data_IF_422554057154
#
_entry.id   IF_422554057154
#
_cell.length_a   1.000
_cell.length_b   1.000
_cell.length_c   1.000
_cell.angle_alpha   90.00
_cell.angle_beta   90.00
_cell.angle_gamma   90.00
#
_symmetry.space_group_name_H-M   'P 1'
#
loop_
_entity.id
_entity.type
_entity.pdbx_description
1 polymer ?
#
# COMPACT_ATOMS: atom_id res chain seq x y z
N UNK A 1 -14.07 -26.16 -21.39
CA UNK A 1 -12.67 -25.82 -20.97
C UNK A 1 -12.21 -24.83 -21.78
N UNK A 2 -12.00 -23.48 -20.27
CA UNK A 2 -11.57 -22.79 -20.62
C UNK A 2 -10.29 -22.29 -19.62
N UNK A 3 -9.22 -21.50 -20.83
CA UNK A 3 -8.01 -21.77 -20.13
C UNK A 3 -7.69 -20.48 -19.94
N UNK A 4 -8.20 -20.29 -18.53
CA UNK A 4 -7.60 -18.65 -18.17
C UNK A 4 -6.28 -18.48 -17.89
N UNK A 5 -5.50 -18.06 -18.84
CA UNK A 5 -3.97 -17.50 -18.71
C UNK A 5 -4.32 -16.69 -17.68
N UNK A 6 -3.99 -17.10 -16.54
CA UNK A 6 -2.65 -16.35 -15.28
C UNK A 6 -1.52 -15.58 -16.22
N UNK A 7 -1.81 -14.85 -15.88
CA UNK A 7 -0.94 -14.02 -16.30
C UNK A 7 0.26 -13.83 -15.00
N UNK A 8 1.39 -14.04 -15.53
CA UNK A 8 2.32 -14.73 -14.93
C UNK A 8 2.88 -13.12 -14.34
N UNK A 9 2.94 -12.27 -13.42
CA UNK A 9 3.43 -11.13 -12.32
C UNK A 9 4.11 -11.80 -12.16
N UNK A 10 5.27 -11.29 -12.84
CA UNK A 10 6.73 -11.70 -12.47
C UNK A 10 7.32 -10.93 -11.12
N UNK A 11 6.89 -11.47 -10.33
CA UNK A 11 7.57 -10.35 -8.81
C UNK A 11 9.11 -10.57 -8.65
N UNK A 12 9.65 -9.33 -8.34
CA UNK A 12 11.06 -9.37 -8.68
C UNK A 12 11.22 -10.36 -7.43
N UNK A 13 12.01 -11.18 -7.34
CA UNK A 13 13.23 -11.69 -5.92
C UNK A 13 13.93 -10.84 -5.42
N UNK A 14 14.18 -10.27 -3.84
CA UNK A 14 14.51 -9.30 -3.83
C UNK A 14 15.61 -10.09 -2.60
N UNK A 15 15.75 -11.36 -2.08
CA UNK A 15 16.77 -12.04 -1.68
C UNK A 15 16.22 -13.26 -1.87
N UNK A 16 17.34 -14.60 -1.99
CA UNK A 16 17.02 -16.04 -1.88
C UNK A 16 18.35 -16.54 -0.63
N UNK A 17 17.58 -17.45 0.05
CA UNK A 17 18.78 -18.18 0.57
C UNK A 17 18.05 -18.77 1.77
N UNK A 18 18.62 -19.82 2.33
CA UNK A 18 17.87 -20.78 3.53
C UNK A 18 17.65 -20.35 4.77
N UNK A 19 16.34 -20.65 5.05
CA UNK A 19 15.54 -20.34 6.27
C UNK A 19 15.89 -21.39 7.13
N UNK A 20 16.51 -21.47 8.11
CA UNK A 20 17.11 -21.90 9.45
C UNK A 20 16.15 -21.98 10.89
N UNK A 21 15.79 -23.27 11.40
CA UNK A 21 15.03 -23.24 12.55
C UNK A 21 15.56 -24.17 13.20
N UNK A 22 16.54 -24.04 14.54
CA UNK A 22 16.51 -25.42 15.16
C UNK A 22 17.74 -26.39 13.82
N UNK A 23 17.41 -27.85 13.23
CA UNK A 23 18.38 -28.57 12.86
C UNK A 23 17.24 -28.67 11.37
N UNK A 24 16.37 -28.19 11.52
CA UNK A 24 15.44 -27.83 9.82
C UNK A 24 15.82 -26.47 9.10
N UNK A 25 16.42 -26.95 7.76
CA UNK A 25 16.38 -26.23 6.70
C UNK A 25 15.86 -25.82 5.39
N UNK A 26 15.15 -25.23 5.20
CA UNK A 26 14.27 -24.50 4.08
C UNK A 26 14.68 -23.59 3.31
N UNK A 27 15.44 -23.80 1.84
CA UNK A 27 15.24 -22.72 1.10
C UNK A 27 14.01 -22.28 0.52
N UNK A 28 14.25 -21.05 0.43
CA UNK A 28 13.40 -19.65 0.51
C UNK A 28 13.59 -18.30 -0.41
N UNK A 29 12.74 -17.91 -0.89
CA UNK A 29 13.23 -16.42 -1.48
C UNK A 29 12.25 -15.54 -0.35
N UNK A 30 12.97 -13.96 -0.74
CA UNK A 30 12.04 -13.17 -0.16
C UNK A 30 11.48 -11.89 -1.93
N UNK A 31 10.17 -12.12 -1.85
CA UNK A 31 9.60 -10.67 -2.43
C UNK A 31 8.66 -9.56 -2.06
N UNK A 32 8.87 -8.98 -2.50
CA UNK A 32 8.42 -7.51 -1.93
C UNK A 32 6.53 -7.85 -1.54
N UNK A 33 6.67 -7.31 -0.33
CA UNK A 33 5.11 -7.35 0.34
C UNK A 33 4.04 -6.17 0.11
N UNK A 34 4.52 -4.81 -0.57
CA UNK A 34 3.75 -3.68 -0.77
C UNK A 34 4.95 -3.32 -1.89
N UNK A 35 3.95 -2.65 -2.70
CA UNK A 35 4.03 -1.60 -3.96
C UNK A 35 3.80 -0.18 -3.22
N UNK A 36 4.87 0.96 -4.17
CA UNK A 36 4.60 1.85 -3.78
C UNK A 36 3.25 2.78 -4.92
N UNK A 37 2.07 3.14 -4.62
CA UNK A 37 1.54 4.16 -5.30
C UNK A 37 2.72 5.34 -6.18
N UNK A 38 3.92 5.64 -5.07
CA UNK A 38 4.27 7.09 -5.95
C UNK A 38 4.36 6.71 -7.53
N UNK A 39 3.74 7.74 -8.29
CA UNK A 39 4.46 7.85 -9.25
C UNK A 39 5.47 8.40 -9.96
N UNK A 40 6.48 7.76 -10.91
CA UNK A 40 8.09 7.89 -11.16
C UNK A 40 7.93 9.26 -12.47
N UNK A 41 8.42 10.05 -12.15
CA UNK A 41 8.58 11.27 -13.49
C UNK A 41 10.24 11.04 -14.01
N UNK A 42 10.58 11.48 -15.13
CA UNK A 42 11.57 11.63 -15.60
C UNK A 42 11.76 13.45 -15.37
N UNK A 43 13.07 13.31 -14.92
CA UNK A 43 13.24 15.51 -15.44
C UNK A 43 13.62 15.20 -16.80
N UNK A 44 13.13 16.40 -17.35
CA UNK A 44 12.93 16.97 -18.44
C UNK A 44 13.61 18.54 -18.62
N UNK A 45 13.97 18.54 -19.44
CA UNK A 45 14.20 19.82 -19.64
C UNK A 45 13.42 20.80 -20.21
N UNK A 46 12.81 22.04 -19.87
CA UNK A 46 12.21 22.79 -20.14
C UNK A 46 12.71 23.35 -21.54
N UNK A 47 11.50 23.60 -22.39
CA UNK A 47 11.56 23.87 -23.95
C UNK A 47 11.89 23.24 -24.70
N UNK A 48 12.80 22.39 -24.31
CA UNK A 48 13.23 20.51 -25.23
C UNK A 48 12.58 19.84 -25.43
N UNK A 49 12.01 19.70 -23.77
CA UNK A 49 11.54 18.13 -23.45
C UNK A 49 12.72 16.94 -23.71
N UNK A 50 13.88 17.56 -23.56
CA UNK A 50 14.82 16.33 -23.43
C UNK A 50 15.04 15.71 -22.13
N UNK A 51 15.68 14.38 -21.85
CA UNK A 51 16.07 14.05 -20.75
C UNK A 51 17.22 14.01 -20.06
N UNK A 52 16.87 14.96 -18.98
CA UNK A 52 17.83 15.18 -18.22
C UNK A 52 18.56 13.60 -17.62
N UNK A 53 20.06 13.76 -17.24
CA UNK A 53 20.52 12.76 -17.03
C UNK A 53 21.71 13.19 -15.44
N UNK A 54 21.81 12.85 -14.45
CA UNK A 54 22.57 13.42 -13.44
C UNK A 54 23.86 12.86 -13.84
N UNK A 55 25.64 13.80 -13.68
CA UNK A 55 26.47 13.16 -13.53
C UNK A 55 27.49 13.37 -12.60
N UNK A 56 28.22 12.43 -12.37
CA UNK A 56 29.40 12.75 -10.92
C UNK A 56 30.42 13.72 -11.17
N UNK A 57 30.36 15.02 -10.76
CA UNK A 57 31.99 15.61 -10.94
C UNK A 57 32.50 15.81 -9.63
N UNK A 58 33.94 16.23 -9.97
CA UNK A 58 34.89 16.13 -8.83
C UNK A 58 34.53 17.81 -7.91
N UNK A 59 33.93 17.80 -6.81
CA UNK A 59 33.74 19.03 -6.04
C UNK A 59 34.50 20.33 -6.32
N UNK A 60 35.75 19.76 -6.42
CA UNK A 60 36.95 20.95 -6.52
C UNK A 60 37.83 21.15 -7.89
N UNK A 61 37.53 20.04 -8.79
CA UNK A 61 37.44 20.48 -10.34
C UNK A 61 36.48 20.54 -11.16
N UNK A 62 35.42 20.43 -10.68
CA UNK A 62 34.26 20.30 -11.39
C UNK A 62 34.22 18.96 -12.83
N UNK A 63 35.37 18.37 -12.90
CA UNK A 63 35.81 17.17 -14.24
C UNK A 63 34.48 15.96 -13.79
N UNK A 64 34.25 15.56 -14.56
CA UNK A 64 33.37 14.53 -14.47
C UNK A 64 34.64 13.00 -13.65
N UNK A 65 33.74 12.14 -12.53
CA UNK A 65 34.46 11.29 -12.09
C UNK A 65 33.92 9.67 -12.82
N UNK A 66 34.96 9.05 -13.65
CA UNK A 66 34.11 7.60 -13.42
C UNK A 66 33.45 6.95 -12.58
N UNK A 67 33.06 5.86 -12.81
CA UNK A 67 32.18 5.33 -11.28
C UNK A 67 33.27 4.55 -10.39
N UNK A 68 34.34 3.94 -11.24
CA UNK A 68 35.75 3.20 -11.14
C UNK A 68 36.56 3.83 -10.25
N UNK A 69 36.48 5.15 -10.32
CA UNK A 69 37.78 6.12 -9.04
C UNK A 69 36.40 6.29 -8.07
N UNK A 70 35.38 6.45 -7.89
CA UNK A 70 34.71 6.72 -6.85
C UNK A 70 35.07 5.64 -5.39
N UNK A 71 35.40 5.85 -4.40
CA UNK A 71 35.22 5.59 -3.26
C UNK A 71 34.45 6.13 -1.99
N UNK A 72 34.29 5.05 -0.94
CA UNK A 72 33.84 5.95 0.14
C UNK A 72 34.98 6.25 1.22
N UNK A 73 34.40 7.48 1.37
CA UNK A 73 35.30 8.24 2.52
C UNK A 73 34.26 8.32 3.95
N UNK A 74 34.33 7.91 4.98
CA UNK A 74 34.24 8.49 6.30
C UNK A 74 34.57 9.71 6.99
N UNK A 75 33.72 10.66 7.30
CA UNK A 75 34.00 11.80 7.53
C UNK A 75 34.07 11.67 9.13
N UNK A 76 35.38 11.69 9.50
CA UNK A 76 35.70 11.98 11.18
C UNK A 76 35.33 12.93 11.59
N UNK A 77 35.06 14.20 11.00
CA UNK A 77 35.13 15.86 11.30
C UNK A 77 36.13 16.51 11.28
N UNK A 78 37.53 15.51 10.73
CA UNK A 78 38.73 16.68 10.54
C UNK A 78 39.31 16.31 9.13
N UNK A 79 39.12 15.37 8.68
CA UNK A 79 39.30 14.72 7.01
C UNK A 79 38.48 13.30 6.97
N UNK A 80 38.68 12.57 5.79
CA UNK A 80 37.94 11.25 5.51
C UNK A 80 38.73 9.98 5.24
N UNK A 81 38.25 9.03 5.78
CA UNK A 81 39.30 8.28 6.11
C UNK A 81 38.67 6.98 4.87
N UNK A 82 39.30 7.01 3.88
CA UNK A 82 38.78 5.95 2.66
C UNK A 82 38.76 4.92 2.97
N UNK A 83 37.41 4.03 2.46
CA UNK A 83 36.85 2.72 2.48
C UNK A 83 36.94 1.91 1.35
N UNK A 84 37.56 1.11 1.01
CA UNK A 84 37.37 0.83 -0.33
C UNK A 84 36.35 -0.01 -0.14
N UNK A 85 36.09 -0.72 -1.59
CA UNK A 85 34.87 -1.75 -1.33
C UNK A 85 34.86 -3.43 -0.80
N UNK A 86 36.37 -3.36 -1.24
CA UNK A 86 36.70 -4.86 -1.16
C UNK A 86 36.60 -5.13 0.49
N UNK A 87 37.35 -3.99 1.30
CA UNK A 87 37.50 -3.69 2.61
C UNK A 87 35.92 -4.22 3.43
N UNK A 88 34.75 -3.71 2.55
CA UNK A 88 33.34 -3.34 3.05
C UNK A 88 32.93 -4.73 2.99
N UNK A 89 33.72 -5.77 2.04
CA UNK A 89 32.98 -7.00 1.46
C UNK A 89 33.54 -8.30 2.25
N UNK A 90 35.05 -7.93 2.79
CA UNK A 90 35.83 -8.51 3.47
C UNK A 90 35.52 -8.33 4.90
N UNK A 91 34.63 -7.55 5.91
CA UNK A 91 33.82 -7.27 7.29
C UNK A 91 32.34 -7.50 6.81
N UNK A 92 32.09 -7.62 5.64
CA UNK A 92 30.40 -8.18 5.37
C UNK A 92 30.23 -9.19 6.29
N UNK A 93 28.58 -9.44 6.95
CA UNK A 93 28.71 -10.61 7.78
C UNK A 93 28.69 -11.62 6.91
N UNK A 94 29.42 -12.39 6.39
CA UNK A 94 29.73 -13.37 5.83
C UNK A 94 28.50 -13.59 4.74
N UNK A 95 28.85 -13.66 3.32
CA UNK A 95 27.97 -14.01 2.65
C UNK A 95 26.64 -15.30 2.57
N UNK A 96 26.63 -15.70 3.62
CA UNK A 96 25.69 -16.30 4.07
C UNK A 96 24.38 -16.24 3.90
N UNK A 97 23.37 -16.41 2.95
CA UNK A 97 22.32 -16.21 2.35
C UNK A 97 21.55 -16.90 3.35
N UNK A 98 21.52 -17.21 4.59
CA UNK A 98 20.65 -17.45 5.81
C UNK A 98 20.08 -16.26 6.42
N UNK A 99 18.37 -16.98 6.64
CA UNK A 99 17.96 -16.73 7.31
C UNK A 99 18.09 -17.61 9.36
N UNK A 100 18.52 -16.91 10.17
CA UNK A 100 18.20 -18.07 11.23
C UNK A 100 17.82 -17.76 12.74
N UNK A 101 16.70 -18.38 12.45
CA UNK A 101 15.86 -18.28 13.40
C UNK A 101 16.58 -18.18 14.88
N UNK A 102 16.55 -17.80 15.53
CA UNK A 102 17.41 -17.55 17.00
C UNK A 102 15.99 -17.69 18.08
N UNK A 103 15.32 -17.81 18.25
CA UNK A 103 13.92 -17.94 19.24
C UNK A 103 12.44 -17.69 18.54
N UNK A 104 11.56 -17.61 19.54
CA UNK A 104 10.06 -17.11 19.23
C UNK A 104 9.52 -16.06 20.03
N UNK A 105 8.91 -15.17 19.79
CA UNK A 105 8.54 -14.21 20.37
C UNK A 105 6.53 -13.60 20.00
N UNK A 106 6.11 -13.28 21.25
CA UNK A 106 4.72 -13.13 21.61
C UNK A 106 5.08 -11.45 20.42
N UNK A 107 3.94 -11.53 19.12
CA UNK A 107 4.29 -10.27 18.43
C UNK A 107 4.17 -9.23 19.28
N UNK A 108 2.86 -9.02 19.60
CA UNK A 108 2.16 -8.02 20.65
C UNK A 108 3.17 -7.34 21.40
N UNK A 109 4.02 -8.22 21.75
CA UNK A 109 5.29 -7.50 22.70
C UNK A 109 6.22 -6.67 22.40
N UNK A 110 6.41 -7.09 20.80
CA UNK A 110 7.05 -6.24 19.76
C UNK A 110 6.51 -4.22 19.30
N UNK A 111 6.98 -3.69 20.03
CA UNK A 111 6.50 -2.60 19.92
C UNK A 111 6.60 -1.93 18.02
N UNK A 112 5.40 -1.42 17.68
CA UNK A 112 5.42 -0.98 16.41
C UNK A 112 6.54 -0.23 15.82
N UNK A 113 6.52 0.44 16.54
CA UNK A 113 7.53 1.58 15.97
C UNK A 113 9.50 0.68 15.64
N UNK A 114 9.24 -0.56 15.92
CA UNK A 114 10.38 -1.39 15.19
C UNK A 114 10.44 -1.92 13.98
N UNK A 115 9.18 -2.35 13.34
CA UNK A 115 8.97 -2.31 12.17
C UNK A 115 9.29 -1.69 11.11
N UNK A 116 10.27 -2.16 9.99
CA UNK A 116 10.58 -1.28 8.84
C UNK A 116 9.56 -1.41 7.54
N UNK A 117 10.12 -2.69 6.83
CA UNK A 117 9.79 -3.24 5.71
C UNK A 117 8.90 -4.79 5.60
N UNK A 118 8.47 -5.45 4.84
CA UNK A 118 7.63 -6.14 4.79
C UNK A 118 7.92 -7.06 3.40
N UNK A 119 8.19 -8.31 3.67
CA UNK A 119 8.65 -9.46 2.48
C UNK A 119 7.88 -10.42 2.59
N UNK A 120 7.26 -11.08 1.44
CA UNK A 120 6.33 -12.48 1.76
C UNK A 120 7.42 -13.26 1.28
N UNK A 121 7.68 -14.13 1.85
CA UNK A 121 8.50 -15.79 1.51
C UNK A 121 7.69 -16.94 1.60
N UNK A 122 8.61 -17.19 0.18
CA UNK A 122 8.16 -18.35 -1.00
C UNK A 122 8.98 -19.57 -0.69
N UNK A 123 8.52 -20.50 -0.18
CA UNK A 123 9.53 -21.60 -0.24
C UNK A 123 10.43 -22.14 -2.33
N UNK A 124 11.46 -22.19 -1.86
CA UNK A 124 12.59 -22.17 -3.48
C UNK A 124 12.40 -23.67 -3.92
N UNK A 125 11.35 -24.25 -4.60
CA UNK A 125 10.96 -25.88 -4.95
C UNK A 125 9.61 -26.43 -4.03
N UNK A 126 9.29 -27.08 -5.17
CA UNK A 126 7.47 -27.78 -4.74
C UNK A 126 8.38 -29.05 -3.32
N UNK A 127 9.74 -29.36 -3.71
CA UNK A 127 10.32 -30.08 -2.89
C UNK A 127 10.10 -30.02 -1.28
N UNK A 128 10.06 -28.54 -1.08
CA UNK A 128 10.16 -28.11 -0.17
C UNK A 128 9.02 -27.34 0.59
N UNK A 129 7.13 -27.08 -0.08
CA UNK A 129 6.18 -27.04 0.24
C UNK A 129 6.02 -27.86 1.28
N UNK A 130 6.05 -29.27 1.91
CA UNK A 130 5.69 -29.70 3.03
C UNK A 130 6.54 -29.15 4.36
N UNK A 131 7.83 -28.45 3.96
CA UNK A 131 8.40 -28.26 5.64
C UNK A 131 8.27 -26.83 5.56
N UNK A 132 7.12 -26.18 4.31
CA UNK A 132 7.11 -24.70 4.80
C UNK A 132 6.01 -24.95 5.58
N UNK A 133 4.60 -25.81 5.23
CA UNK A 133 3.87 -25.67 5.42
C UNK A 133 3.62 -26.07 6.35
N UNK A 134 4.56 -27.04 7.22
CA UNK A 134 4.75 -27.42 8.86
C UNK A 134 4.65 -25.97 9.35
N UNK A 135 6.18 -25.32 9.02
CA UNK A 135 6.26 -24.20 9.42
C UNK A 135 5.49 -23.14 9.92
N UNK A 136 4.85 -22.98 8.75
CA UNK A 136 4.01 -22.13 8.95
C UNK A 136 2.63 -22.14 9.74
N UNK A 137 2.11 -23.39 9.53
CA UNK A 137 0.56 -23.90 10.22
C UNK A 137 1.45 -23.77 11.81
N UNK A 138 2.83 -24.32 12.13
CA UNK A 138 3.27 -24.10 13.87
C UNK A 138 3.54 -22.76 14.43
N UNK A 139 3.79 -21.79 13.46
CA UNK A 139 3.46 -20.38 14.02
C UNK A 139 2.30 -19.79 13.89
N UNK A 140 1.38 -20.08 13.08
CA UNK A 140 0.14 -20.11 12.98
C UNK A 140 -0.52 -20.25 14.39
N UNK A 141 -0.69 -21.52 14.53
CA UNK A 141 -1.28 -22.19 15.53
C UNK A 141 -0.49 -21.64 16.94
N UNK A 142 0.54 -21.58 17.29
CA UNK A 142 1.67 -20.95 18.65
C UNK A 142 1.42 -19.24 19.08
N UNK A 143 0.43 -18.77 17.16
CA UNK A 143 0.98 -17.18 17.41
C UNK A 143 1.82 -16.75 17.37
N UNK A 144 3.33 -17.26 17.66
CA UNK A 144 4.25 -16.79 17.69
C UNK A 144 5.20 -16.01 16.22
N UNK A 145 5.87 -14.99 16.54
CA UNK A 145 6.92 -14.76 15.19
C UNK A 145 8.78 -15.20 15.76
N UNK A 146 9.08 -15.70 14.89
CA UNK A 146 10.27 -15.87 14.81
C UNK A 146 11.22 -14.78 14.93
N UNK A 147 12.22 -14.50 15.66
CA UNK A 147 13.36 -13.50 15.59
C UNK A 147 14.79 -14.48 14.91
N UNK A 148 14.77 -13.49 13.92
CA UNK A 148 16.04 -13.68 13.39
C UNK A 148 16.94 -12.39 12.83
N UNK A 149 18.31 -12.99 12.31
CA UNK A 149 19.12 -12.04 11.20
C UNK A 149 19.46 -12.33 9.75
N UNK A 150 18.80 -11.51 9.01
CA UNK A 150 19.63 -12.07 7.69
C UNK A 150 20.09 -11.08 7.00
N UNK A 151 21.19 -10.68 6.07
CA UNK A 151 21.92 -9.95 5.34
C UNK A 151 21.32 -10.09 3.81
N UNK A 152 21.61 -8.67 3.64
CA UNK A 152 20.18 -8.53 2.29
C UNK A 152 21.40 -6.92 1.77
N UNK A 153 21.52 -7.24 0.29
CA UNK A 153 22.84 -5.80 -0.02
C UNK A 153 23.55 -5.41 0.87
N UNK A 154 24.25 -6.21 1.50
CA UNK A 154 25.85 -6.02 1.77
C UNK A 154 25.12 -5.21 3.83
N UNK A 155 24.22 -5.35 3.94
CA UNK A 155 23.54 -5.12 5.39
C UNK A 155 23.23 -6.11 6.19
N UNK A 156 23.39 -6.19 7.12
CA UNK A 156 22.46 -7.05 8.15
C UNK A 156 21.35 -6.29 8.96
N UNK A 157 20.45 -7.18 8.49
CA UNK A 157 18.51 -6.80 8.94
C UNK A 157 18.06 -7.55 10.07
N UNK A 158 17.75 -7.25 11.58
CA UNK A 158 17.07 -7.53 12.46
C UNK A 158 15.77 -8.23 11.20
N UNK A 159 15.06 -9.84 11.93
CA UNK A 159 13.91 -9.46 11.09
C UNK A 159 12.85 -10.52 12.29
N UNK A 160 11.84 -10.38 11.67
CA UNK A 160 10.70 -11.10 12.44
C UNK A 160 9.63 -12.30 11.26
N UNK A 161 9.43 -13.02 11.57
CA UNK A 161 9.21 -14.19 10.53
C UNK A 161 7.81 -14.11 11.08
N UNK A 162 7.13 -14.44 10.86
CA UNK A 162 5.40 -15.19 11.15
C UNK A 162 4.39 -15.39 10.43
N UNK A 163 3.82 -16.52 10.33
CA UNK A 163 2.24 -16.52 9.64
C UNK A 163 1.53 -15.86 9.25
N UNK A 164 0.83 -15.62 7.98
CA UNK A 164 -0.36 -14.40 7.91
C UNK A 164 -0.67 -15.49 6.51
N UNK A 165 -1.74 -16.25 6.83
CA UNK A 165 -3.11 -16.37 5.98
C UNK A 165 -1.80 -17.99 5.40
N UNK A 166 -1.62 -18.00 3.96
CA UNK A 166 -1.07 -19.35 3.43
C UNK A 166 0.15 -19.01 3.45
N UNK A 167 0.51 -17.54 3.34
CA UNK A 167 2.55 -17.24 3.87
C UNK A 167 2.92 -17.13 4.84
N UNK A 168 4.32 -17.22 4.81
CA UNK A 168 4.88 -17.07 5.78
C UNK A 168 5.69 -15.31 5.08
N UNK A 169 5.61 -14.29 5.69
CA UNK A 169 5.64 -12.82 6.08
C UNK A 169 6.89 -12.42 7.04
N UNK A 170 7.69 -12.14 6.25
CA UNK A 170 9.41 -11.39 7.02
C UNK A 170 9.13 -10.01 7.33
N UNK A 171 9.00 -9.34 8.71
CA UNK A 171 8.98 -7.63 8.70
C UNK A 171 10.66 -7.57 9.04
N UNK A 172 11.74 -6.53 8.41
CA UNK A 172 12.74 -5.94 8.86
C UNK A 172 12.31 -5.13 10.16
N UNK A 173 12.89 -4.96 10.48
CA UNK A 173 13.06 -4.47 11.94
C UNK A 173 14.37 -3.30 12.81
N UNK A 174 14.17 -2.24 12.88
CA UNK A 174 15.03 -1.15 13.15
C UNK A 174 15.81 -2.34 14.55
N UNK A 175 17.48 -1.76 14.56
CA UNK A 175 17.94 -1.95 15.76
C UNK A 175 17.17 -1.32 17.28
N UNK A 176 17.64 -1.69 18.36
CA UNK A 176 17.06 -0.92 19.62
C UNK A 176 17.78 0.31 19.58
N UNK A 177 19.14 0.34 19.19
CA UNK A 177 19.72 1.94 19.46
C UNK A 177 19.35 2.80 17.97
N UNK A 178 19.19 2.29 16.93
CA UNK A 178 18.27 2.83 15.42
C UNK A 178 17.15 3.44 16.37
N UNK A 179 16.34 3.19 17.08
CA UNK A 179 14.97 3.39 18.42
C UNK A 179 15.27 4.84 18.32
N UNK A 180 14.84 6.06 18.70
CA UNK A 180 15.24 7.37 18.98
C UNK A 180 14.62 7.29 20.74
N UNK A 181 15.37 7.56 21.24
CA UNK A 181 14.58 8.31 22.66
C UNK A 181 13.90 9.56 22.85
N UNK A 182 12.22 9.32 23.06
CA UNK A 182 11.46 10.73 22.86
C UNK A 182 11.66 11.49 23.86
N UNK A 183 12.33 11.60 25.35
CA UNK A 183 12.89 12.14 25.95
C UNK A 183 14.40 12.97 25.30
N UNK A 184 14.70 12.71 24.85
CA UNK A 184 15.74 13.31 24.11
C UNK A 184 15.79 14.41 22.67
N UNK A 185 14.64 13.54 21.91
CA UNK A 185 14.26 13.86 20.95
C UNK A 185 12.99 15.44 21.39
N UNK A 186 12.25 15.65 22.09
CA UNK A 186 11.01 16.08 22.40
C UNK A 186 11.58 16.88 23.62
N UNK A 187 12.45 18.52 23.32
CA UNK A 187 12.52 19.26 24.47
C UNK A 187 11.73 19.56 25.61
N UNK A 188 10.42 19.47 24.94
CA UNK A 188 9.58 20.04 26.28
C UNK A 188 8.90 18.73 27.28
N UNK A 189 9.40 17.21 26.60
CA UNK A 189 9.17 16.42 27.43
C UNK A 189 10.05 16.41 28.73
N UNK A 190 9.35 16.10 30.08
CA UNK A 190 8.22 15.78 30.05
C UNK A 190 7.03 16.77 30.09
N UNK A 191 5.84 16.36 29.38
CA UNK A 191 5.12 17.42 29.52
C UNK A 191 4.27 18.14 30.93
N UNK A 192 4.36 19.60 31.43
CA UNK A 192 4.09 19.86 32.93
C UNK A 192 2.64 19.65 32.79
N UNK A 193 2.82 18.71 34.27
CA UNK A 193 1.27 17.88 34.55
C UNK A 193 0.30 19.20 34.62
N UNK A 194 -1.11 18.59 33.46
CA UNK A 194 -2.12 19.50 33.14
C UNK A 194 -3.27 19.05 34.26
N UNK A 195 -4.03 19.40 35.07
CA UNK A 195 -4.90 18.78 36.16
C UNK A 195 -6.23 19.15 34.92
N UNK A 196 -6.09 17.58 35.10
CA UNK A 196 -7.63 16.83 34.08
C UNK A 196 -8.67 16.84 34.92
N UNK A 197 -9.58 17.40 34.70
CA UNK A 197 -11.27 17.03 35.55
C UNK A 197 -11.48 15.68 34.87
N UNK A 198 -12.36 14.62 35.57
CA UNK A 198 -12.63 13.68 35.54
C UNK A 198 -13.74 13.73 34.01
N UNK A 199 -14.82 14.82 34.33
CA UNK A 199 -15.77 14.92 32.98
C UNK A 199 -15.00 15.68 31.71
N UNK A 200 -13.81 15.66 31.46
CA UNK A 200 -12.84 16.33 30.91
C UNK A 200 -12.51 14.90 29.63
N UNK A 201 -11.49 13.93 30.67
CA UNK A 201 -11.23 12.33 30.44
C UNK A 201 -12.70 11.87 30.03
N UNK A 202 -13.66 11.91 30.86
CA UNK A 202 -14.89 10.56 30.12
C UNK A 202 -15.42 11.68 28.82
N UNK A 203 -15.53 12.83 28.66
CA UNK A 203 -15.76 13.60 27.82
C UNK A 203 -15.06 13.05 26.50
N UNK A 204 -13.51 13.28 26.33
CA UNK A 204 -13.00 12.32 25.70
C UNK A 204 -12.41 11.35 25.05
N UNK A 205 -12.97 10.57 26.38
CA UNK A 205 -13.03 8.77 25.74
C UNK A 205 -14.20 8.69 24.84
N UNK A 206 -15.01 9.16 25.67
CA UNK A 206 -16.87 9.15 24.66
C UNK A 206 -16.50 9.32 23.19
N UNK A 207 -15.56 10.90 23.18
CA UNK A 207 -15.37 11.19 21.30
C UNK A 207 -14.26 9.74 20.86
N UNK A 208 -13.47 9.32 21.28
CA UNK A 208 -12.42 8.29 20.91
C UNK A 208 -13.97 7.04 20.45
N UNK A 209 -14.21 6.60 21.64
CA UNK A 209 -15.37 5.49 21.02
C UNK A 209 -16.32 5.92 20.28
N UNK A 210 -17.16 7.10 20.49
CA UNK A 210 -18.20 7.58 19.15
C UNK A 210 -17.40 7.56 17.71
N UNK A 211 -15.84 7.34 17.63
CA UNK A 211 -15.59 8.17 16.59
C UNK A 211 -14.86 6.68 16.13
N UNK A 212 -14.99 5.71 17.11
CA UNK A 212 -14.16 4.34 16.50
C UNK A 212 -15.15 3.12 16.12
N UNK A 213 -14.25 2.54 14.91
CA UNK A 213 -15.33 2.07 13.97
C UNK A 213 -13.94 0.66 13.56
N UNK A 214 -14.50 -0.73 12.68
CA UNK A 214 -13.48 -1.47 12.40
C UNK A 214 -12.48 -0.99 11.53
N UNK A 215 -11.51 -1.94 11.74
CA UNK A 215 -9.90 -1.60 11.03
C UNK A 215 -10.39 -2.05 9.44
N UNK A 216 -10.65 -1.27 8.56
CA UNK A 216 -10.82 -1.61 6.65
C UNK A 216 -9.77 -0.75 6.22
N UNK A 217 -8.35 -0.97 5.26
CA UNK A 217 -7.96 0.01 4.90
C UNK A 217 -8.75 -0.15 3.16
N UNK A 218 -9.38 -0.51 2.68
CA UNK A 218 -9.78 -0.04 1.62
C UNK A 218 -10.84 1.08 1.77
N UNK A 219 -11.50 1.75 3.07
CA UNK A 219 -11.79 3.30 3.04
C UNK A 219 -10.94 4.65 3.19
N UNK A 220 -9.83 3.89 2.87
CA UNK A 220 -8.17 4.99 2.87
C UNK A 220 -7.78 4.80 1.39
N UNK A 221 -7.49 6.29 0.87
CA UNK A 221 -7.22 5.94 -0.56
C UNK A 221 -6.13 7.14 -0.49
N UNK A 222 -5.33 7.07 -1.68
CA UNK A 222 -4.41 8.04 -1.65
C UNK A 222 -5.05 9.35 -2.79
N UNK A 223 -5.63 10.01 -2.03
CA UNK A 223 -6.28 11.16 -2.96
C UNK A 223 -5.47 11.64 -3.86
N UNK A 224 -4.07 12.03 -3.16
CA UNK A 224 -2.98 13.07 -3.92
C UNK A 224 -2.68 12.12 -5.27
N UNK A 225 -2.37 10.74 -5.40
CA UNK A 225 -1.75 10.20 -6.35
C UNK A 225 -3.24 10.02 -7.34
N UNK A 226 -4.49 9.92 -7.05
CA UNK A 226 -5.35 9.99 -7.90
C UNK A 226 -5.71 11.65 -8.68
N UNK A 227 -5.10 12.46 -7.97
CA UNK A 227 -4.97 13.48 -8.52
C UNK A 227 -3.95 14.19 -9.54
N UNK A 228 -2.71 13.15 -9.08
CA UNK A 228 -1.38 13.33 -10.30
C UNK A 228 -2.12 12.39 -11.39
N UNK A 229 -2.30 11.62 -11.13
CA UNK A 229 -2.91 10.67 -12.48
C UNK A 229 -3.81 11.42 -13.24
N UNK A 230 -5.07 12.34 -12.55
CA UNK A 230 -5.93 13.20 -13.18
C UNK A 230 -4.94 14.61 -14.06
N UNK A 231 -4.10 14.73 -13.32
CA UNK A 231 -3.44 15.67 -14.03
C UNK A 231 -2.69 15.19 -15.63
N UNK A 232 -1.93 14.40 -15.24
CA UNK A 232 -1.47 13.33 -16.21
C UNK A 232 -2.18 13.45 -17.59
N UNK A 233 -3.38 12.70 -17.19
CA UNK A 233 -4.46 12.47 -17.88
C UNK A 233 -5.04 13.56 -18.77
N UNK A 234 -5.41 14.29 -18.48
CA UNK A 234 -5.49 16.14 -18.55
C UNK A 234 -4.63 16.50 -19.41
N UNK A 235 -3.74 16.60 -19.04
CA UNK A 235 -2.10 17.15 -19.85
C UNK A 235 -2.27 16.10 -21.55
N UNK A 236 -2.04 14.52 -21.38
CA UNK A 236 -1.64 13.82 -22.01
C UNK A 236 -2.91 14.41 -23.39
N UNK A 237 -4.15 14.57 -22.96
CA UNK A 237 -4.98 15.01 -23.77
C UNK A 237 -5.45 15.87 -24.54
N UNK A 238 -4.58 17.18 -24.09
CA UNK A 238 -4.35 18.44 -24.37
C UNK A 238 -5.09 19.20 -23.49
N UNK A 239 -5.63 19.15 -22.58
CA UNK A 239 -6.43 20.00 -21.40
C UNK A 239 -5.76 20.16 -20.38
N UNK A 240 -6.40 21.86 -19.38
CA UNK A 240 -5.89 22.26 -18.60
C UNK A 240 -6.77 21.55 -17.32
N UNK A 241 -6.45 20.94 -16.28
CA UNK A 241 -6.59 20.53 -15.04
C UNK A 241 -6.99 22.22 -14.53
N UNK A 242 -7.77 22.48 -13.91
CA UNK A 242 -8.30 24.05 -13.13
C UNK A 242 -8.19 22.98 -11.96
N UNK A 243 -7.31 23.35 -11.31
CA UNK A 243 -6.90 22.39 -9.82
C UNK A 243 -7.53 23.46 -9.04
N UNK A 244 -8.87 23.29 -8.49
CA UNK A 244 -9.98 23.92 -7.56
C UNK A 244 -9.28 22.93 -6.46
N UNK A 245 -7.81 23.01 -5.80
CA UNK A 245 -8.08 22.76 -4.72
C UNK A 245 -8.89 23.81 -3.31
N UNK A 246 -10.14 23.22 -3.27
CA UNK A 246 -10.36 23.28 -1.76
C UNK A 246 -9.23 23.27 -0.99
N UNK A 247 -8.53 24.01 -0.36
CA UNK A 247 -7.80 23.47 0.48
C UNK A 247 -8.58 23.17 1.79
N UNK A 248 -8.57 22.22 2.26
CA UNK A 248 -9.10 21.83 3.69
C UNK A 248 -9.54 22.89 4.38
N UNK A 249 -10.40 23.06 5.02
CA UNK A 249 -10.47 24.20 5.94
C UNK A 249 -9.79 24.29 7.25
N UNK A 250 -8.47 25.16 7.23
CA UNK A 250 -7.15 24.97 8.26
C UNK A 250 -7.93 25.15 9.33
N UNK A 251 -7.76 23.98 10.08
CA UNK A 251 -8.30 23.54 11.42
C UNK A 251 -7.94 25.33 12.47
N UNK A 252 -8.84 25.98 12.67
CA UNK A 252 -8.95 27.48 13.55
C UNK A 252 -8.43 26.19 15.06
N UNK A 253 -7.57 26.71 15.25
CA UNK A 253 -6.78 26.50 16.62
C UNK A 253 -8.01 27.25 17.67
N UNK A 254 -8.80 26.63 18.69
CA UNK A 254 -9.95 26.92 19.29
C UNK A 254 -9.30 27.43 20.20
N UNK A 255 -9.57 28.75 20.68
CA UNK A 255 -9.11 29.34 22.31
C UNK A 255 -9.65 28.02 23.05
N UNK A 256 -8.73 27.66 23.70
CA UNK A 256 -9.15 25.99 24.42
C UNK A 256 -9.99 26.83 25.95
N UNK A 257 -11.04 27.80 25.76
CA UNK A 257 -11.81 28.42 27.10
C UNK A 257 -13.16 27.27 27.32
N UNK A 258 -13.04 26.31 26.52
CA UNK A 258 -14.40 25.56 26.84
C UNK A 258 -14.37 24.15 26.52
N UNK A 259 -12.86 23.24 27.21
CA UNK A 259 -12.04 22.23 26.21
C UNK A 259 -13.76 21.30 26.11
N UNK A 260 -14.64 21.07 27.54
CA UNK A 260 -15.88 20.39 27.64
C UNK A 260 -16.93 20.26 26.46
N UNK A 261 -16.94 21.76 26.53
CA UNK A 261 -18.53 22.10 25.62
C UNK A 261 -18.12 21.80 24.19
N UNK A 262 -16.11 22.15 23.91
CA UNK A 262 -15.83 21.70 22.18
C UNK A 262 -15.92 20.04 22.49
N UNK A 263 -15.87 19.17 23.42
CA UNK A 263 -15.88 18.10 23.20
C UNK A 263 -17.36 17.23 23.11
N UNK A 264 -17.95 17.99 23.79
CA UNK A 264 -19.72 17.79 23.58
C UNK A 264 -19.62 18.18 21.91
N UNK A 265 -19.55 19.24 21.57
CA UNK A 265 -20.09 19.25 20.07
C UNK A 265 -19.69 18.21 19.26
N UNK A 266 -18.32 17.76 19.58
CA UNK A 266 -17.43 17.17 18.68
C UNK A 266 -18.08 15.34 18.66
N UNK A 267 -18.72 15.19 20.52
CA UNK A 267 -19.27 13.87 20.31
C UNK A 267 -20.62 13.99 19.34
N UNK A 268 -21.49 14.65 19.69
CA UNK A 268 -22.62 14.87 18.35
C UNK A 268 -22.63 14.97 17.24
N UNK A 269 -21.84 15.85 16.43
CA UNK A 269 -21.29 15.90 14.72
C UNK A 269 -20.50 14.22 14.92
N UNK A 270 -19.99 13.07 16.00
CA UNK A 270 -19.27 12.23 15.08
C UNK A 270 -20.95 11.21 15.21
N UNK A 271 -21.44 11.13 16.63
CA UNK A 271 -22.94 10.74 16.55
C UNK A 271 -24.27 10.91 14.73
N UNK A 272 -23.90 11.96 14.86
CA UNK A 272 -24.92 12.50 13.51
C UNK A 272 -24.01 12.18 11.89
N UNK A 273 -22.75 11.96 12.03
CA UNK A 273 -22.12 11.35 11.11
C UNK A 273 -22.68 9.97 10.78
N UNK A 274 -22.52 9.06 11.78
CA UNK A 274 -22.25 7.66 12.29
C UNK A 274 -24.20 7.16 12.04
N UNK A 275 -24.76 8.22 12.45
CA UNK A 275 -26.12 7.84 12.17
C UNK A 275 -26.77 8.03 10.76
N UNK A 276 -25.67 9.16 9.94
CA UNK A 276 -26.26 9.20 8.01
C UNK A 276 -25.65 8.35 7.59
N UNK A 277 -24.70 7.66 8.07
CA UNK A 277 -23.41 6.09 7.34
C UNK A 277 -24.60 5.38 7.33
N UNK A 278 -25.65 5.10 8.52
CA UNK A 278 -26.34 3.81 8.99
C UNK A 278 -27.87 4.10 8.20
N UNK A 279 -28.18 5.57 7.90
CA UNK A 279 -28.94 5.60 6.52
C UNK A 279 -28.72 4.49 4.92
N UNK A 280 -29.64 3.52 4.46
CA UNK A 280 -29.43 2.94 3.49
C UNK A 280 -28.92 4.40 2.55
N UNK A 281 -28.18 4.18 2.19
CA UNK A 281 -28.20 4.86 0.87
C UNK A 281 -28.57 5.44 -0.49
N UNK A 282 -29.35 6.34 0.22
CA UNK A 282 -30.41 7.26 -1.33
C UNK A 282 -29.56 7.34 -2.28
N UNK A 283 -29.66 6.68 -3.17
CA UNK A 283 -29.00 6.62 -4.39
C UNK A 283 -28.50 8.02 -4.84
N UNK A 284 -27.08 7.54 -4.91
CA UNK A 284 -26.11 8.53 -5.14
C UNK A 284 -26.05 9.06 -6.53
N UNK A 285 -26.25 10.50 -6.68
CA UNK A 285 -26.48 11.39 -8.38
C UNK A 285 -26.26 10.53 -9.46
N UNK A 286 -25.18 9.83 -9.36
CA UNK A 286 -24.63 9.04 -10.77
C UNK A 286 -25.49 7.70 -10.51
N UNK A 287 -25.88 6.93 -9.34
CA UNK A 287 -27.39 6.11 -10.06
C UNK A 287 -28.55 6.57 -10.35
N UNK A 288 -28.83 7.65 -9.98
CA UNK A 288 -30.02 8.22 -10.68
C UNK A 288 -30.10 8.63 -11.99
N UNK A 289 -28.58 9.09 -12.65
CA UNK A 289 -28.29 9.48 -13.96
C UNK A 289 -28.15 8.09 -14.95
N UNK A 290 -27.98 6.95 -14.08
CA UNK A 290 -27.58 5.53 -14.70
C UNK A 290 -28.69 4.69 -14.97
N UNK A 291 -29.77 4.93 -13.53
CA UNK A 291 -31.14 4.29 -13.97
C UNK A 291 -31.95 5.41 -14.83
N UNK A 292 -32.02 6.72 -15.02
CA UNK A 292 -32.75 7.02 -16.02
C UNK A 292 -32.00 7.05 -17.49
N UNK A 293 -30.70 6.68 -18.03
CA UNK A 293 -30.33 6.25 -18.87
C UNK A 293 -30.85 4.79 -18.84
N UNK A 294 -30.95 4.38 -18.32
CA UNK A 294 -31.37 2.62 -18.41
C UNK A 294 -33.41 2.74 -18.93
N UNK A 295 -33.90 3.28 -17.78
CA UNK A 295 -34.95 3.59 -18.46
C UNK A 295 -35.53 3.95 -20.45
N UNK A 296 -34.73 5.42 -20.48
CA UNK A 296 -34.51 5.52 -21.53
C UNK A 296 -34.20 4.68 -22.71
N UNK A 297 -33.46 3.40 -22.47
CA UNK A 297 -32.97 2.89 -23.50
C UNK A 297 -33.56 1.82 -23.60
N UNK A 298 -34.29 1.37 -22.31
CA UNK A 298 -35.24 0.46 -22.80
C UNK A 298 -36.24 0.80 -23.42
N UNK A 299 -36.87 1.65 -22.93
CA UNK A 299 -38.04 2.69 -24.24
C UNK A 299 -37.69 2.46 -25.60
N UNK A 300 -36.23 2.64 -26.38
CA UNK A 300 -36.02 2.91 -27.46
C UNK A 300 -35.85 1.37 -27.84
N UNK A 301 -35.54 0.24 -27.35
CA UNK A 301 -35.49 -0.65 -27.80
C UNK A 301 -36.70 -1.23 -27.36
N UNK A 302 -37.86 -0.90 -26.85
CA UNK A 302 -39.32 -1.39 -26.89
C UNK A 302 -39.91 -0.97 -28.30
N UNK A 303 -39.39 0.27 -28.85
CA UNK A 303 -40.67 0.80 -30.08
C UNK A 303 -39.49 -0.30 -31.07
N UNK A 304 -38.33 -1.28 -31.07
CA UNK A 304 -38.01 -1.79 -32.38
C UNK A 304 -38.43 -3.15 -32.47
N UNK A 305 -38.70 -3.37 -33.57
CA UNK A 305 -39.24 -4.79 -34.28
C UNK A 305 -38.47 -5.54 -33.90
N UNK A 306 -38.70 -7.18 -33.98
CA UNK A 306 -37.94 -8.42 -33.63
C UNK A 306 -36.73 -8.42 -34.56
N UNK A 307 -37.13 -8.20 -35.51
CA UNK A 307 -35.70 -8.35 -36.52
C UNK A 307 -34.96 -7.14 -36.31
N UNK A 308 -34.89 -5.79 -36.20
CA UNK A 308 -34.11 -4.86 -36.01
C UNK A 308 -33.33 -5.81 -34.34
N UNK A 309 -34.11 -5.73 -33.38
CA UNK A 309 -33.68 -6.15 -32.14
C UNK A 309 -32.29 -7.39 -32.20
N UNK A 310 -32.72 -8.53 -33.49
CA UNK A 310 -32.28 -9.51 -33.78
C UNK A 310 -30.58 -9.33 -34.43
N UNK A 311 -31.21 -7.84 -35.54
CA UNK A 311 -29.33 -7.63 -35.75
C UNK A 311 -28.89 -6.72 -34.90
N UNK A 312 -29.29 -5.69 -33.96
CA UNK A 312 -28.88 -4.94 -33.04
C UNK A 312 -27.54 -6.65 -31.90
N UNK A 313 -28.51 -7.18 -31.36
CA UNK A 313 -28.15 -8.72 -30.82
C UNK A 313 -27.20 -9.30 -31.41
N UNK A 314 -26.83 -9.12 -32.74
CA UNK A 314 -25.45 -9.64 -33.39
C UNK A 314 -24.49 -8.94 -33.35
N UNK A 315 -24.81 -7.51 -33.52
CA UNK A 315 -23.85 -7.02 -33.75
C UNK A 315 -23.06 -6.65 -32.33
N UNK A 316 -24.04 -6.76 -31.27
CA UNK A 316 -23.35 -6.91 -29.64
C UNK A 316 -22.80 -8.11 -29.72
N UNK A 317 -22.77 -9.10 -30.49
CA UNK A 317 -22.23 -10.80 -30.38
C UNK A 317 -23.14 -11.72 -28.86
N UNK A 318 -23.91 -11.34 -29.15
CA UNK A 318 -25.29 -12.31 -27.77
C UNK A 318 -25.31 -13.49 -28.47
N UNK A 319 -24.87 -14.82 -27.36
CA UNK A 319 -24.80 -15.92 -28.06
C UNK A 319 -26.63 -16.24 -27.83
N UNK A 320 -26.77 -17.59 -28.31
CA UNK A 320 -28.00 -17.71 -28.06
C UNK A 320 -29.17 -17.66 -28.86
N UNK A 321 -28.90 -16.02 -29.33
CA UNK A 321 -30.14 -15.06 -29.74
C UNK A 321 -31.40 -15.74 -31.09
N UNK A 322 -31.03 -16.75 -31.38
CA UNK A 322 -31.55 -17.23 -32.49
C UNK A 322 -32.98 -17.78 -32.05
N UNK A 323 -32.99 -18.27 -30.86
CA UNK A 323 -34.04 -19.18 -29.65
C UNK A 323 -34.62 -18.07 -28.86
N UNK A 324 -34.28 -16.36 -29.56
CA UNK A 324 -35.21 -15.81 -27.97
C UNK A 324 -35.87 -14.99 -28.54
N UNK A 325 -37.15 -14.82 -27.59
CA UNK A 325 -38.29 -14.18 -28.01
C UNK A 325 -37.86 -12.87 -28.09
N UNK A 326 -38.54 -11.47 -28.06
CA UNK A 326 -38.77 -9.85 -28.35
C UNK A 326 -38.07 -9.28 -27.27
N UNK A 327 -38.73 -10.08 -25.71
CA UNK A 327 -38.32 -9.49 -24.35
C UNK A 327 -37.25 -10.11 -23.81
N UNK A 328 -36.53 -11.03 -24.61
CA UNK A 328 -35.64 -12.03 -24.45
C UNK A 328 -34.12 -11.35 -24.76
N UNK A 329 -34.97 -10.82 -25.88
CA UNK A 329 -33.41 -10.52 -27.12
C UNK A 329 -33.20 -8.28 -25.89
N UNK A 330 -34.51 -8.01 -25.74
CA UNK A 330 -34.57 -6.35 -25.08
C UNK A 330 -34.05 -6.23 -23.75
N UNK A 331 -34.02 -7.89 -23.08
CA UNK A 331 -33.33 -7.88 -21.84
C UNK A 331 -31.77 -8.17 -21.88
N UNK A 332 -31.20 -9.33 -22.97
CA UNK A 332 -29.89 -9.38 -23.53
C UNK A 332 -29.32 -8.16 -24.10
N UNK A 333 -30.11 -7.37 -24.59
CA UNK A 333 -29.70 -6.14 -24.97
C UNK A 333 -28.89 -4.91 -24.13
N UNK A 334 -30.04 -5.21 -23.20
CA UNK A 334 -30.10 -3.71 -22.18
C UNK A 334 -28.96 -4.27 -20.95
N UNK A 335 -28.63 -5.54 -20.84
CA UNK A 335 -27.39 -6.46 -19.85
C UNK A 335 -26.26 -6.83 -20.48
N UNK A 336 -25.58 -6.49 -22.29
CA UNK A 336 -24.77 -7.16 -22.53
C UNK A 336 -23.40 -6.48 -22.29
N UNK A 337 -23.62 -5.12 -22.10
CA UNK A 337 -22.59 -3.75 -22.16
C UNK A 337 -22.11 -4.10 -20.66
N UNK A 338 -22.39 -4.59 -19.84
CA UNK A 338 -22.01 -4.83 -18.76
C UNK A 338 -20.78 -5.67 -18.55
N UNK A 339 -21.05 -6.96 -18.89
CA UNK A 339 -19.58 -7.41 -19.56
C UNK A 339 -18.38 -6.61 -20.16
N UNK A 340 -18.62 -5.83 -21.01
CA UNK A 340 -17.20 -5.14 -21.95
C UNK A 340 -17.07 -4.34 -21.14
N UNK A 341 -17.78 -4.05 -19.95
CA UNK A 341 -16.51 -2.68 -18.90
C UNK A 341 -15.86 -3.33 -17.91
N UNK A 342 -15.98 -4.58 -17.54
CA UNK A 342 -15.22 -5.23 -16.51
C UNK A 342 -14.41 -6.08 -17.61
N UNK A 343 -13.77 -5.78 -18.17
CA UNK A 343 -12.84 -6.70 -19.72
C UNK A 343 -11.81 -5.55 -20.17
N UNK A 344 -12.07 -4.57 -19.81
CA UNK A 344 -11.11 -3.26 -19.96
C UNK A 344 -10.34 -2.57 -19.03
#
# INVERSE_FOLDING_TARGET
MVVISKEVVVVAVVWGGVLSFGLVTLPVQALTAVESHTMRFHQLQRGTGDRVRNKRVNERTGEEVPLSEIVKGYDTGVDYVVVEPEELDDIAPGRSKSLTITGFVDLDQVNPIYFDSTYYLAPRGEEYARVYVLLREAMAQSGKAGIATVVMHNKEYLVAVKAKDDVLVMHTMHWADEVRDPYRQIPTLPLPEAPLTTEELEGAVHLVEAMSHEWNPEQYRDHYADRVRELVEAKHSGGTLQAKAEAPPTPTTPEVADLTAALQASVRRAEERATDDRKPAAARPSDEVAAKRRSGRRAELEQLTKAELYSHATAAGIPGRSTMSRDELINALTTARRHRRRAS
#
